data_IF_172063906683
#
_entry.id   IF_172063906683
#
_cell.length_a   1.000
_cell.length_b   1.000
_cell.length_c   1.000
_cell.angle_alpha   90.00
_cell.angle_beta   90.00
_cell.angle_gamma   90.00
#
_symmetry.space_group_name_H-M   'P 1'
#
loop_
_entity.id
_entity.type
_entity.pdbx_description
1 polymer ?
#
# COMPACT_ATOMS: atom_id res chain seq x y z
N UNK A 1 -20.37 4.15 -9.03
CA UNK A 1 -20.76 4.86 -7.56
C UNK A 1 -19.84 3.36 -7.60
N UNK A 2 -19.24 3.29 -6.31
CA UNK A 2 -18.46 2.36 -5.44
C UNK A 2 -18.92 2.23 -4.52
N UNK A 3 -20.15 1.85 -3.60
CA UNK A 3 -20.78 2.01 -2.64
C UNK A 3 -19.79 1.48 -0.85
N UNK A 4 -19.17 0.43 -2.04
CA UNK A 4 -18.34 0.23 -0.92
C UNK A 4 -17.21 1.16 0.37
N UNK A 5 -17.04 1.73 -0.06
CA UNK A 5 -15.59 3.27 0.17
C UNK A 5 -17.06 3.94 1.34
N UNK A 6 -18.18 4.03 1.28
CA UNK A 6 -19.26 5.27 1.86
C UNK A 6 -19.19 4.65 3.50
N UNK A 7 -19.17 3.20 3.76
CA UNK A 7 -19.20 2.64 4.90
C UNK A 7 -18.24 2.85 5.93
N UNK A 8 -16.73 3.57 5.19
CA UNK A 8 -16.04 3.66 6.24
C UNK A 8 -15.77 5.26 6.22
N UNK A 9 -15.45 5.23 7.74
CA UNK A 9 -15.27 7.11 7.94
C UNK A 9 -14.13 7.33 8.29
N UNK A 10 -13.10 6.53 7.61
CA UNK A 10 -11.38 7.15 7.57
C UNK A 10 -10.86 6.42 5.83
N UNK A 11 -10.24 6.67 5.44
CA UNK A 11 -9.39 6.43 4.45
C UNK A 11 -8.00 6.50 4.18
N UNK A 12 -7.31 5.80 4.75
CA UNK A 12 -5.50 5.42 4.23
C UNK A 12 -5.42 5.02 2.84
N UNK A 13 -4.04 6.06 2.55
CA UNK A 13 -3.64 5.69 1.44
C UNK A 13 -1.89 6.07 0.94
N UNK A 14 -1.37 5.71 0.18
CA UNK A 14 0.02 6.22 -0.06
C UNK A 14 0.11 6.72 -1.43
N UNK A 15 0.27 8.27 -1.16
CA UNK A 15 0.74 8.91 -2.66
C UNK A 15 -1.38 8.85 -3.52
N UNK A 16 -2.56 8.68 -2.41
CA UNK A 16 -3.56 8.32 -3.10
C UNK A 16 -3.92 10.01 -3.68
N UNK A 17 -3.37 10.88 -3.22
CA UNK A 17 -4.14 12.22 -3.35
C UNK A 17 -3.64 12.65 -5.26
N UNK A 18 -2.39 12.27 -4.54
CA UNK A 18 -1.97 12.51 -6.72
C UNK A 18 -1.75 11.64 -7.90
N UNK A 19 -2.17 10.14 -7.39
CA UNK A 19 -2.30 9.12 -7.67
C UNK A 19 -3.58 8.44 -7.91
N UNK A 20 -4.09 7.54 -6.38
CA UNK A 20 -5.15 6.92 -6.41
C UNK A 20 -6.85 7.58 -6.81
N UNK A 21 -6.39 8.46 -6.05
CA UNK A 21 -7.80 9.14 -6.01
C UNK A 21 -8.28 10.05 -7.46
N UNK A 22 -7.36 10.39 -8.16
CA UNK A 22 -7.79 11.23 -9.76
C UNK A 22 -8.14 10.02 -10.37
N UNK A 23 -7.27 9.06 -10.24
CA UNK A 23 -7.59 7.90 -11.10
C UNK A 23 -9.23 7.02 -11.04
N UNK A 24 -9.37 6.65 -9.54
CA UNK A 24 -10.37 6.08 -9.56
C UNK A 24 -12.00 7.15 -9.64
N UNK A 25 -11.75 8.60 -9.25
CA UNK A 25 -12.66 9.41 -9.27
C UNK A 25 -13.12 9.33 -11.05
N UNK A 26 -11.88 9.70 -11.74
CA UNK A 26 -12.74 9.97 -13.17
C UNK A 26 -13.02 8.02 -13.81
N UNK A 27 -12.85 6.76 -13.45
CA UNK A 27 -13.08 5.75 -13.56
C UNK A 27 -14.91 5.64 -13.33
N UNK A 28 -14.18 5.79 -12.03
CA UNK A 28 -16.22 5.29 -11.17
C UNK A 28 -16.90 6.24 -10.72
N UNK A 29 -16.51 7.77 -10.97
CA UNK A 29 -17.14 9.28 -10.59
C UNK A 29 -17.05 9.35 -9.07
N UNK A 30 -17.86 10.49 -8.63
CA UNK A 30 -17.31 11.06 -7.15
C UNK A 30 -17.12 9.81 -5.89
N UNK A 31 -15.78 9.77 -5.18
CA UNK A 31 -15.22 8.88 -4.26
C UNK A 31 -14.70 9.68 -3.11
N UNK A 32 -15.28 9.08 -1.52
CA UNK A 32 -14.71 9.63 -0.84
C UNK A 32 -15.84 10.95 0.17
N UNK A 33 -17.01 10.92 -0.83
CA UNK A 33 -17.83 12.22 0.10
C UNK A 33 -17.88 11.91 1.83
N UNK A 34 -18.25 10.45 2.15
CA UNK A 34 -18.41 10.91 3.48
C UNK A 34 -17.15 10.40 4.62
N UNK A 35 -16.02 10.22 3.92
CA UNK A 35 -15.03 10.01 4.36
C UNK A 35 -13.30 11.03 4.27
N UNK A 36 -13.20 10.85 5.88
CA UNK A 36 -11.79 11.71 5.95
C UNK A 36 -10.89 10.62 5.05
N UNK A 37 -9.86 11.52 4.43
CA UNK A 37 -8.54 10.75 3.57
C UNK A 37 -7.25 11.64 4.32
N UNK A 38 -6.57 10.42 4.74
CA UNK A 38 -5.01 10.24 5.19
C UNK A 38 -4.34 10.00 4.08
N UNK A 39 -3.62 11.01 3.63
CA UNK A 39 -2.48 10.35 2.62
C UNK A 39 -1.09 10.21 3.47
N UNK A 40 -0.72 9.22 3.47
CA UNK A 40 0.53 8.49 4.44
C UNK A 40 1.70 9.20 3.76
N UNK A 41 2.24 9.80 2.14
CA UNK A 41 2.97 10.21 1.59
C UNK A 41 3.37 11.24 2.34
N UNK A 42 2.28 12.38 2.37
CA UNK A 42 2.62 13.82 2.95
C UNK A 42 2.72 14.09 4.54
N UNK A 43 2.08 12.80 5.47
CA UNK A 43 2.30 12.74 7.07
C UNK A 43 3.55 12.32 7.19
N UNK A 44 3.85 11.30 6.13
CA UNK A 44 5.50 10.39 6.64
C UNK A 44 6.84 11.63 6.43
N UNK A 45 6.16 12.27 4.85
CA UNK A 45 7.81 13.60 4.77
C UNK A 45 7.71 14.53 5.81
N UNK A 46 6.41 14.87 6.74
CA UNK A 46 6.54 16.05 7.70
C UNK A 46 7.32 15.26 8.53
N UNK A 47 7.61 14.31 8.76
CA UNK A 47 8.66 13.99 10.01
C UNK A 47 10.18 13.02 9.27
N UNK A 48 10.71 13.55 8.03
CA UNK A 48 11.62 13.57 7.20
C UNK A 48 12.06 12.40 6.90
N UNK A 49 11.03 11.49 6.63
CA UNK A 49 10.29 10.12 6.16
C UNK A 49 10.06 10.75 4.12
N UNK A 50 11.59 10.85 3.42
CA UNK A 50 10.69 10.61 2.01
C UNK A 50 11.31 9.64 0.98
N UNK A 51 10.73 9.33 -0.02
CA UNK A 51 10.79 8.31 -0.96
C UNK A 51 9.67 7.15 -1.33
N UNK A 52 9.51 6.33 -1.93
CA UNK A 52 8.74 5.28 -1.90
C UNK A 52 7.99 4.57 -0.90
N UNK A 53 7.06 3.93 -1.05
CA UNK A 53 6.69 2.90 0.27
C UNK A 53 7.60 2.44 0.61
N UNK A 54 8.50 1.09 -0.41
CA UNK A 54 8.84 0.01 -0.19
C UNK A 54 10.37 0.45 0.55
N UNK A 55 11.08 1.72 0.26
CA UNK A 55 11.76 2.74 1.26
C UNK A 55 11.77 2.84 2.68
N UNK A 56 10.74 3.21 3.04
CA UNK A 56 10.20 3.53 4.19
C UNK A 56 9.60 2.79 5.02
N UNK A 57 9.14 1.47 4.53
CA UNK A 57 8.78 0.50 5.03
C UNK A 57 10.41 -0.42 5.46
N UNK A 58 11.45 -0.82 4.44
CA UNK A 58 12.59 -0.97 5.42
C UNK A 58 13.32 -0.04 6.32
N UNK A 59 12.92 1.23 5.96
CA UNK A 59 13.71 2.59 7.61
C UNK A 59 12.70 2.17 8.37
N UNK A 60 11.34 1.98 8.42
CA UNK A 60 10.63 1.03 9.95
C UNK A 60 10.73 0.02 10.29
N UNK A 61 11.75 -1.07 9.64
CA UNK A 61 11.67 -2.23 10.35
C UNK A 61 10.63 -2.77 9.55
N UNK A 62 9.40 -2.47 8.66
CA UNK A 62 8.51 -3.42 8.33
C UNK A 62 8.42 -4.14 6.78
N UNK A 63 9.92 -4.31 6.19
CA UNK A 63 10.33 -4.54 5.27
C UNK A 63 10.22 -6.66 5.20
N UNK A 64 9.60 -7.10 3.89
CA UNK A 64 9.80 -8.61 3.91
C UNK A 64 11.03 -8.82 3.43
N UNK A 65 11.05 -10.18 3.58
CA UNK A 65 12.26 -11.03 3.39
C UNK A 65 12.06 -11.83 1.93
N UNK A 66 11.28 -11.73 1.42
CA UNK A 66 10.86 -12.65 0.22
C UNK A 66 11.39 -12.07 -0.90
N UNK A 67 11.28 -12.74 -2.12
CA UNK A 67 11.56 -11.94 -3.70
C UNK A 67 10.69 -11.02 -4.17
N UNK A 68 9.36 -10.54 -3.19
CA UNK A 68 8.41 -9.95 -3.68
C UNK A 68 9.23 -8.76 -3.60
N UNK A 69 9.62 -8.29 -2.25
CA UNK A 69 10.51 -6.97 -2.28
C UNK A 69 11.62 -6.98 -3.40
N UNK A 70 11.92 -7.42 -4.35
CA UNK A 70 12.78 -6.96 -5.97
C UNK A 70 11.82 -6.15 -6.47
N UNK A 71 10.29 -6.27 -6.35
CA UNK A 71 9.44 -5.99 -7.67
C UNK A 71 9.34 -3.94 -7.42
N UNK A 72 9.28 -3.64 -8.41
CA UNK A 72 8.97 -2.21 -8.35
C UNK A 72 7.99 -1.82 -8.66
N UNK A 73 7.26 -0.87 -8.67
CA UNK A 73 5.72 -0.22 -9.46
C UNK A 73 5.77 -0.20 -11.10
N UNK A 74 6.84 -0.50 -11.41
CA UNK A 74 7.39 -0.87 -13.38
C UNK A 74 6.91 -2.23 -13.58
N UNK A 75 7.35 -2.94 -12.33
CA UNK A 75 7.44 -4.87 -12.19
C UNK A 75 5.97 -4.85 -12.54
N UNK A 76 5.37 -4.36 -11.82
CA UNK A 76 3.59 -4.45 -11.32
C UNK A 76 2.96 -4.52 -12.64
N UNK A 77 3.22 -3.30 -13.44
CA UNK A 77 2.99 -3.00 -14.74
C UNK A 77 3.41 -3.86 -15.86
N UNK A 78 4.08 -4.65 -15.58
CA UNK A 78 4.30 -5.95 -16.23
C UNK A 78 3.95 -6.95 -16.36
N UNK A 79 3.76 -7.32 -15.07
CA UNK A 79 2.71 -8.24 -14.21
C UNK A 79 1.29 -8.40 -14.67
N UNK A 80 1.08 -6.98 -15.10
CA UNK A 80 -0.78 -6.57 -15.36
C UNK A 80 -0.56 -7.10 -17.08
N UNK A 81 0.34 -6.66 -17.80
CA UNK A 81 0.01 -6.58 -19.38
C UNK A 81 0.56 -8.14 -19.32
N UNK A 82 1.00 -9.62 -18.72
CA UNK A 82 1.45 -10.73 -18.56
C UNK A 82 -0.31 -11.22 -18.41
N UNK A 83 -0.78 -10.46 -17.07
CA UNK A 83 -2.33 -11.03 -17.10
C UNK A 83 -3.00 -10.44 -18.20
N UNK A 84 -2.74 -9.78 -18.65
CA UNK A 84 -4.24 -9.49 -20.25
C UNK A 84 -3.67 -10.81 -21.08
N UNK A 85 -2.48 -10.82 -21.31
CA UNK A 85 -1.64 -12.24 -22.11
C UNK A 85 -2.03 -13.83 -21.65
N UNK A 86 -2.68 -13.65 -20.56
CA UNK A 86 -3.12 -14.93 -20.55
C UNK A 86 -1.67 -15.64 -19.41
N UNK A 87 -1.03 -15.22 -18.90
CA UNK A 87 0.35 -15.83 -18.65
C UNK A 87 -0.29 -16.47 -17.10
N UNK A 88 0.35 -17.60 -17.13
CA UNK A 88 -0.03 -18.76 -15.35
C UNK A 88 0.44 -17.87 -14.34
N UNK A 89 0.14 -17.45 -13.54
CA UNK A 89 0.67 -17.17 -12.05
C UNK A 89 0.52 -15.60 -12.14
N UNK A 90 0.63 -14.68 -12.86
CA UNK A 90 0.65 -13.82 -13.18
C UNK A 90 -0.17 -12.95 -12.27
N UNK A 91 -1.47 -13.22 -12.19
CA UNK A 91 -2.56 -12.24 -11.73
C UNK A 91 -1.98 -12.90 -10.22
N UNK A 92 -1.67 -13.60 -9.45
CA UNK A 92 -2.00 -14.48 -8.72
C UNK A 92 -0.30 -13.60 -7.21
N UNK A 93 0.12 -13.63 -8.40
CA UNK A 93 1.37 -12.65 -8.10
C UNK A 93 1.25 -10.97 -7.78
N UNK A 94 0.58 -10.33 -9.07
CA UNK A 94 0.11 -8.95 -8.88
C UNK A 94 -0.86 -8.97 -7.88
N UNK A 95 -1.86 -9.82 -7.35
CA UNK A 95 -2.60 -9.77 -6.22
C UNK A 95 -1.65 -9.85 -5.26
N UNK A 96 -1.04 -10.46 -4.83
CA UNK A 96 -0.26 -10.61 -3.75
C UNK A 96 0.73 -9.22 -3.71
N UNK A 97 1.22 -8.92 -4.63
CA UNK A 97 2.42 -7.28 -4.65
C UNK A 97 1.09 -6.72 -3.83
N UNK A 98 -0.05 -6.19 -4.65
CA UNK A 98 -0.79 -5.00 -4.24
C UNK A 98 -1.17 -5.29 -2.72
N UNK A 99 -1.21 -6.36 -2.81
CA UNK A 99 -1.67 -7.00 -0.80
C UNK A 99 -0.77 -6.39 -0.16
N UNK A 100 0.17 -7.03 -0.54
CA UNK A 100 1.58 -6.24 0.14
C UNK A 100 1.61 -4.83 0.70
N UNK A 101 1.55 -3.79 -0.51
CA UNK A 101 1.46 -2.44 -0.71
C UNK A 101 0.17 -1.98 0.29
N UNK A 102 -0.69 -3.09 0.44
CA UNK A 102 -1.67 -1.94 1.33
C UNK A 102 -1.44 -2.66 3.15
N UNK A 103 -0.94 -3.87 3.07
CA UNK A 103 -1.39 -4.38 4.21
C UNK A 103 -0.30 -3.78 5.67
N UNK A 104 0.60 -3.03 4.80
CA UNK A 104 1.63 -2.47 5.91
C UNK A 104 1.28 -1.01 6.24
N UNK A 105 -0.07 -0.09 5.94
CA UNK A 105 -0.40 0.74 5.62
C UNK A 105 -1.09 1.32 7.06
N UNK A 106 -1.50 0.33 7.96
CA UNK A 106 -2.11 0.67 8.94
C UNK A 106 -0.61 0.67 10.49
N UNK A 107 -0.06 -0.25 10.09
CA UNK A 107 1.47 -0.03 10.60
C UNK A 107 2.17 1.38 10.77
N UNK A 108 2.14 1.70 9.38
CA UNK A 108 2.61 3.03 9.09
C UNK A 108 2.28 4.16 9.78
N UNK A 109 0.56 3.86 9.85
CA UNK A 109 -0.02 4.87 10.21
C UNK A 109 0.08 4.97 11.96
N UNK A 110 0.05 3.97 12.53
CA UNK A 110 0.60 3.95 13.72
C UNK A 110 1.95 4.77 13.97
N UNK A 111 2.56 4.00 13.43
CA UNK A 111 3.76 4.74 13.52
C UNK A 111 3.99 6.63 13.23
N UNK A 112 3.30 7.12 12.07
CA UNK A 112 3.05 8.53 11.88
C UNK A 112 2.29 9.22 12.94
N UNK A 113 1.19 8.36 13.12
CA UNK A 113 0.47 9.17 14.51
C UNK A 113 1.45 9.35 15.70
N UNK A 114 2.38 8.02 16.15
CA UNK A 114 2.93 8.19 17.00
C UNK A 114 4.48 9.37 17.19
N UNK A 115 4.58 9.40 15.86
CA UNK A 115 5.84 10.51 15.71
C UNK A 115 5.26 12.12 15.87
N UNK A 116 3.84 11.85 15.30
CA UNK A 116 2.92 13.23 15.31
C UNK A 116 2.74 13.70 16.09
N UNK A 117 2.13 12.75 17.66
CA UNK A 117 1.66 13.01 18.99
C UNK A 117 2.54 13.51 19.62
N UNK A 118 3.68 13.32 19.42
CA UNK A 118 4.94 13.74 20.65
C UNK A 118 4.48 14.98 21.24
N UNK A 119 4.91 15.38 22.65
CA UNK A 119 4.11 16.48 22.94
C UNK A 119 2.98 16.99 23.03
N UNK A 120 2.00 16.40 22.59
CA UNK A 120 0.67 16.65 22.65
C UNK A 120 -0.16 15.84 23.56
N UNK A 121 -1.44 16.38 24.17
CA UNK A 121 -2.50 15.05 24.75
C UNK A 121 -2.89 13.92 23.67
N UNK A 122 -2.23 14.04 22.50
CA UNK A 122 -3.21 12.91 22.02
C UNK A 122 -1.68 11.85 22.14
N UNK A 123 -0.64 11.82 22.50
CA UNK A 123 0.28 11.19 22.63
C UNK A 123 0.35 9.94 23.41
N UNK A 124 -0.80 9.49 24.09
CA UNK A 124 -1.29 8.48 25.17
C UNK A 124 -1.86 7.71 24.38
N UNK A 125 -2.61 7.38 23.26
CA UNK A 125 -3.37 6.82 22.44
C UNK A 125 -2.93 5.68 22.27
N UNK A 126 -3.62 4.46 22.61
CA UNK A 126 -3.05 2.92 21.97
C UNK A 126 -3.83 2.70 20.59
N UNK A 127 -3.47 2.17 20.03
CA UNK A 127 -3.95 1.30 18.75
C UNK A 127 -4.17 0.09 19.01
N UNK A 128 -5.74 -0.05 18.84
CA UNK A 128 -6.20 -1.47 18.66
C UNK A 128 -6.48 -1.74 17.34
N UNK A 129 -6.07 -2.96 17.11
CA UNK A 129 -5.88 -3.81 15.12
C UNK A 129 -6.93 -4.60 15.61
N UNK A 130 -8.18 -4.32 15.06
CA UNK A 130 -8.96 -5.56 14.71
C UNK A 130 -8.46 -6.79 13.67
N UNK A 131 -7.51 -6.40 12.61
CA UNK A 131 -7.26 -7.55 11.57
C UNK A 131 -5.68 -7.09 11.06
N UNK A 132 -4.94 -7.79 11.74
CA UNK A 132 -3.90 -7.99 10.34
C UNK A 132 -4.12 -8.88 9.31
N UNK A 133 -3.62 -8.44 7.89
CA UNK A 133 -4.09 -9.08 7.17
C UNK A 133 -3.02 -10.25 6.61
N UNK A 134 -2.75 -11.33 6.93
CA UNK A 134 -1.36 -11.62 6.05
C UNK A 134 -1.65 -12.35 5.35
N UNK A 135 -1.31 -11.59 4.31
CA UNK A 135 0.13 -11.35 3.56
C UNK A 135 0.24 -13.00 2.83
N UNK A 136 1.06 -13.26 3.55
CA UNK A 136 2.10 -15.06 3.18
C UNK A 136 1.15 -16.13 3.06
N UNK A 137 -0.55 -16.07 3.37
CA UNK A 137 -1.46 -17.29 2.33
C UNK A 137 -1.53 -16.82 1.27
N UNK A 138 -1.43 -15.96 0.76
CA UNK A 138 -1.93 -15.56 -0.37
C UNK A 138 -0.77 -16.31 -1.63
N UNK A 139 -0.24 -16.64 -2.86
CA UNK A 139 -0.27 -17.58 -3.25
C UNK A 139 0.43 -16.58 -4.71
N UNK A 140 1.77 -16.98 -4.86
CA UNK A 140 2.71 -16.15 -6.09
C UNK A 140 3.53 -17.02 -6.74
N UNK A 141 4.16 -16.75 -7.51
CA UNK A 141 5.31 -17.69 -8.70
C UNK A 141 6.45 -16.84 -8.28
N UNK A 142 7.60 -17.44 -7.29
CA UNK A 142 9.04 -16.42 -7.27
C UNK A 142 9.65 -16.66 -8.55
N UNK A 143 9.87 -17.75 -9.19
CA UNK A 143 10.25 -18.01 -10.83
C UNK A 143 10.10 -17.10 -11.69
N UNK A 144 8.60 -16.29 -11.51
CA UNK A 144 8.27 -15.13 -12.21
C UNK A 144 8.58 -14.09 -12.02
N UNK A 145 8.81 -13.29 -10.61
CA UNK A 145 9.55 -12.56 -9.68
C UNK A 145 10.96 -12.54 -10.24
N UNK A 146 11.95 -13.54 -10.06
CA UNK A 146 13.03 -13.73 -10.59
C UNK A 146 13.58 -13.61 -11.86
N UNK A 147 12.42 -13.89 -12.88
CA UNK A 147 12.53 -13.40 -14.13
C UNK A 147 12.56 -11.90 -14.64
N UNK A 148 11.60 -11.13 -13.94
CA UNK A 148 11.44 -10.34 -13.61
C UNK A 148 12.67 -9.21 -13.50
N UNK A 149 13.20 -9.14 -11.87
CA UNK A 149 13.85 -8.49 -11.76
C UNK A 149 15.35 -9.31 -12.57
N UNK A 150 15.63 -9.70 -13.55
CA UNK A 150 16.73 -10.18 -14.13
C UNK A 150 16.51 -9.56 -15.54
N UNK A 151 15.74 -9.29 -15.76
CA UNK A 151 15.44 -8.40 -17.46
C UNK A 151 16.09 -7.06 -16.65
N UNK A 152 15.92 -6.26 -15.81
CA UNK A 152 16.15 -4.73 -15.48
C UNK A 152 17.24 -4.53 -15.26
#
# INVERSE_FOLDING_TARGET
MVPILDKYKLVVTFNGISFDIPYLKREFGPLLNEAAHIDLMYILRNIGLKGGLKKIERICGLERNDDLSMLTGRDAVFLWNMVQEGEPQALETLIRYNAEDVSSLPLLTEFAYRQNSLGTPMAGYEFSYPARFETSLLPYDSALVRYLCRST
#
